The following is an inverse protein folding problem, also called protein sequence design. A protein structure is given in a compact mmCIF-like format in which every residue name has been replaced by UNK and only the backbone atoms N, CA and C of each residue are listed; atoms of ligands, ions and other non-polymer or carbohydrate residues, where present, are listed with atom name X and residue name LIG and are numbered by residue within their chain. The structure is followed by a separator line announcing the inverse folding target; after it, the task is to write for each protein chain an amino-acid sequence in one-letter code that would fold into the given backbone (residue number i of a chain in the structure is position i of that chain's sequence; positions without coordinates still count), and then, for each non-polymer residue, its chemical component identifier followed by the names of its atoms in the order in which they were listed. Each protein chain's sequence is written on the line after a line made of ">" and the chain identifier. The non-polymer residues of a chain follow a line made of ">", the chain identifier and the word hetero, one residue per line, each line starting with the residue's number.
data_IF_553737346756
#
_entry.id   IF_553737346756
#
_cell.length_a   1.000
_cell.length_b   1.000
_cell.length_c   1.000
_cell.angle_alpha   90.00
_cell.angle_beta   90.00
_cell.angle_gamma   90.00
#
_symmetry.space_group_name_H-M   'P 1'
#
loop_
_entity.id
_entity.type
_entity.pdbx_description
1 polymer ?
#
# COMPACT_ATOMS: atom_id res chain seq x y z
N UNK A 1 39.34 16.88 -8.86
CA UNK A 1 40.25 16.87 -9.90
C UNK A 1 39.13 17.13 -11.44
N UNK A 2 39.37 18.71 -11.69
CA UNK A 2 38.90 19.54 -12.94
C UNK A 2 38.26 18.55 -14.07
N UNK A 3 36.84 19.84 -14.07
CA UNK A 3 36.20 19.67 -15.18
C UNK A 3 35.92 20.95 -15.84
N UNK A 4 36.68 20.77 -16.96
CA UNK A 4 37.01 22.03 -17.80
C UNK A 4 36.60 23.05 -18.51
N UNK A 5 36.73 24.21 -17.99
CA UNK A 5 36.37 25.83 -18.08
C UNK A 5 36.37 26.18 -19.19
N UNK A 6 35.44 26.10 -20.39
CA UNK A 6 35.68 26.94 -21.36
C UNK A 6 34.28 26.81 -21.24
N UNK A 7 33.71 28.41 -21.79
CA UNK A 7 32.32 28.22 -21.73
C UNK A 7 32.12 29.55 -23.03
N UNK A 8 31.57 29.30 -24.09
CA UNK A 8 31.03 30.53 -24.88
C UNK A 8 30.05 31.69 -24.43
N UNK A 9 30.33 32.92 -24.67
CA UNK A 9 30.18 33.82 -24.24
C UNK A 9 29.26 34.81 -24.82
N UNK A 10 27.92 33.85 -25.53
CA UNK A 10 26.81 34.43 -25.91
C UNK A 10 25.78 33.48 -25.79
N UNK A 11 24.97 33.62 -24.32
CA UNK A 11 24.05 33.41 -23.90
C UNK A 11 24.14 33.91 -22.35
N UNK A 12 23.16 35.14 -22.25
CA UNK A 12 23.33 35.96 -20.61
C UNK A 12 22.48 34.90 -19.69
N UNK A 13 21.69 34.24 -19.71
CA UNK A 13 20.44 33.43 -18.99
C UNK A 13 21.15 32.42 -18.66
N UNK A 14 21.51 31.72 -17.95
CA UNK A 14 21.76 30.47 -17.42
C UNK A 14 20.55 29.97 -16.76
N UNK A 15 19.39 29.48 -17.17
CA UNK A 15 18.06 28.77 -16.63
C UNK A 15 18.74 27.45 -15.91
N UNK A 16 19.40 27.62 -14.27
CA UNK A 16 19.77 26.36 -14.06
C UNK A 16 18.08 25.93 -13.37
N UNK A 17 17.71 24.72 -13.64
CA UNK A 17 16.70 24.36 -12.94
C UNK A 17 16.78 23.42 -11.95
N UNK A 18 17.14 24.18 -10.76
CA UNK A 18 17.54 23.03 -9.34
C UNK A 18 16.08 22.50 -9.13
N UNK A 19 15.77 20.69 -9.44
CA UNK A 19 14.88 20.24 -8.62
C UNK A 19 15.60 20.01 -7.24
N UNK A 20 15.27 20.69 -6.38
CA UNK A 20 15.80 20.35 -4.94
C UNK A 20 15.02 19.00 -5.03
N UNK A 21 15.98 18.54 -4.35
CA UNK A 21 15.45 16.66 -3.46
C UNK A 21 15.23 17.41 -2.62
N UNK A 22 13.90 18.02 -2.78
CA UNK A 22 12.76 18.20 -1.16
C UNK A 22 12.53 17.02 -0.79
N UNK A 23 12.70 16.95 0.38
CA UNK A 23 12.29 15.39 1.06
C UNK A 23 10.63 15.96 0.68
N UNK A 24 9.80 15.00 0.15
CA UNK A 24 8.55 14.12 0.16
C UNK A 24 7.98 14.62 0.72
N UNK A 25 6.73 15.23 1.15
CA UNK A 25 6.55 15.89 2.37
C UNK A 25 5.69 14.82 2.65
N UNK A 26 5.83 14.66 4.18
CA UNK A 26 4.87 13.46 5.14
C UNK A 26 3.87 12.66 4.21
N UNK A 27 3.18 13.82 4.43
CA UNK A 27 1.48 13.67 3.59
C UNK A 27 1.91 13.04 1.87
N UNK A 28 2.32 13.23 1.65
CA UNK A 28 2.47 12.66 0.16
C UNK A 28 2.66 11.54 0.10
N UNK A 29 4.40 10.84 0.72
CA UNK A 29 4.55 9.75 0.74
C UNK A 29 3.54 8.82 1.33
N UNK A 30 2.37 9.10 2.45
CA UNK A 30 1.05 8.80 2.92
C UNK A 30 0.06 8.08 2.10
N UNK A 31 -0.17 9.36 0.83
CA UNK A 31 -0.70 9.34 0.18
C UNK A 31 -0.73 8.05 -0.58
N UNK A 32 1.06 7.99 -1.49
CA UNK A 32 1.30 7.07 -2.15
C UNK A 32 1.26 5.44 -1.48
N UNK A 33 1.84 5.17 -0.16
CA UNK A 33 1.79 4.31 0.44
C UNK A 33 0.08 3.42 0.49
N UNK A 34 -0.66 4.50 0.66
CA UNK A 34 -2.21 4.04 0.33
C UNK A 34 -2.66 3.38 -0.80
N UNK A 35 -2.43 4.49 -1.97
CA UNK A 35 -2.63 4.20 -3.35
C UNK A 35 -2.04 2.72 -4.02
N UNK A 36 -1.03 2.56 -3.22
CA UNK A 36 -0.15 1.09 -3.77
C UNK A 36 -1.22 -0.23 -2.72
N UNK A 37 -1.12 0.71 -1.49
CA UNK A 37 -2.03 -0.68 -0.65
C UNK A 37 -3.62 -0.74 -1.40
N UNK A 38 -4.25 0.22 -1.83
CA UNK A 38 -5.42 0.08 -2.30
C UNK A 38 -5.78 -0.73 -3.90
N UNK A 39 -4.43 -0.07 -4.60
CA UNK A 39 -3.80 -1.49 -5.95
C UNK A 39 -3.34 -2.56 -5.88
N UNK A 40 -2.65 -3.00 -4.63
CA UNK A 40 -2.67 -4.17 -4.33
C UNK A 40 -3.74 -4.86 -4.07
N UNK A 41 -4.59 -4.44 -3.13
CA UNK A 41 -5.91 -5.03 -2.86
C UNK A 41 -7.26 -5.50 -3.77
N UNK A 42 -6.93 -4.67 -4.89
CA UNK A 42 -8.09 -4.70 -5.98
C UNK A 42 -7.15 -5.73 -6.76
N UNK A 43 -5.79 -5.64 -6.92
CA UNK A 43 -4.99 -7.12 -7.47
C UNK A 43 -5.37 -7.79 -7.34
N UNK A 44 -5.37 -8.37 -6.03
CA UNK A 44 -5.62 -9.60 -5.54
C UNK A 44 -6.81 -10.04 -5.16
N UNK A 45 -7.78 -9.39 -5.12
CA UNK A 45 -9.51 -9.25 -5.56
C UNK A 45 -9.54 -9.47 -7.12
N UNK A 46 -9.14 -9.59 -7.83
CA UNK A 46 -9.26 -9.29 -9.09
C UNK A 46 -8.92 -11.15 -9.48
N UNK A 47 -7.99 -11.26 -8.90
CA UNK A 47 -7.32 -12.93 -9.45
C UNK A 47 -8.17 -13.80 -8.72
N UNK A 48 -9.16 -13.78 -7.55
CA UNK A 48 -9.81 -14.70 -7.00
C UNK A 48 -10.58 -15.46 -7.66
N UNK A 49 -11.64 -14.84 -8.53
CA UNK A 49 -12.58 -15.78 -9.09
C UNK A 49 -11.72 -16.28 -10.50
N UNK A 50 -10.42 -16.72 -10.79
CA UNK A 50 -9.68 -17.66 -11.37
C UNK A 50 -8.96 -18.62 -10.74
N UNK A 51 -9.23 -18.24 -9.81
CA UNK A 51 -8.52 -19.80 -8.72
C UNK A 51 -9.92 -20.95 -8.58
N UNK A 52 -9.75 -22.16 -8.89
CA UNK A 52 -10.63 -23.54 -8.82
C UNK A 52 -11.39 -22.96 -7.61
N UNK A 53 -12.54 -23.98 -7.76
CA UNK A 53 -14.15 -23.81 -7.29
C UNK A 53 -13.50 -24.55 -5.78
N UNK A 54 -12.65 -25.26 -4.95
CA UNK A 54 -12.23 -25.50 -4.48
C UNK A 54 -11.68 -24.53 -3.46
N UNK A 55 -10.50 -24.02 -4.17
CA UNK A 55 -9.79 -23.01 -3.40
C UNK A 55 -11.12 -21.69 -3.29
N UNK A 56 -11.84 -21.16 -4.35
CA UNK A 56 -12.29 -19.96 -4.28
C UNK A 56 -13.41 -20.00 -3.13
N UNK A 57 -14.40 -21.19 -3.32
CA UNK A 57 -15.54 -21.31 -2.26
C UNK A 57 -15.01 -20.46 -0.65
N UNK A 58 -14.57 -21.34 -0.15
CA UNK A 58 -14.00 -20.81 1.26
C UNK A 58 -13.46 -19.69 1.05
N UNK A 59 -12.82 -18.70 -0.04
CA UNK A 59 -12.43 -17.36 0.23
C UNK A 59 -13.43 -16.42 -0.39
N UNK A 60 -14.66 -16.97 -1.08
CA UNK A 60 -15.34 -16.14 -1.23
C UNK A 60 -16.30 -15.11 -0.32
N UNK A 61 -16.78 -15.45 0.58
CA UNK A 61 -17.13 -14.78 2.11
C UNK A 61 -16.38 -13.51 2.43
N UNK A 62 -14.69 -14.09 2.41
CA UNK A 62 -13.93 -13.14 2.99
C UNK A 62 -13.54 -11.88 1.71
N UNK A 63 -13.54 -12.28 0.44
CA UNK A 63 -13.70 -11.61 -0.61
C UNK A 63 -14.86 -10.39 -0.86
N UNK A 64 -15.96 -11.04 -0.59
CA UNK A 64 -17.05 -10.39 -0.11
C UNK A 64 -17.33 -9.13 0.78
N UNK A 65 -16.69 -9.71 1.92
CA UNK A 65 -16.64 -8.92 2.96
C UNK A 65 -15.44 -7.60 2.66
N UNK A 66 -14.11 -7.89 2.25
CA UNK A 66 -13.27 -6.78 1.88
C UNK A 66 -13.78 -5.88 0.25
N UNK A 67 -13.96 -6.56 -0.53
CA UNK A 67 -14.34 -5.65 -1.56
C UNK A 67 -14.85 -4.02 -1.72
N UNK A 68 -15.96 -4.14 -0.43
CA UNK A 68 -16.28 -2.74 -0.27
C UNK A 68 -15.44 -1.81 0.43
N UNK A 69 -14.64 -2.19 0.72
CA UNK A 69 -13.42 -1.36 1.27
C UNK A 69 -12.43 -0.98 0.28
N UNK A 70 -12.46 -1.42 -0.56
CA UNK A 70 -11.50 -1.72 -1.74
C UNK A 70 -11.94 -0.60 -2.64
N UNK A 71 -12.97 -0.99 -3.07
CA UNK A 71 -14.46 0.27 -4.18
C UNK A 71 -14.25 1.32 -3.63
N UNK A 72 -14.75 1.27 -1.97
CA UNK A 72 -14.70 3.04 -0.98
C UNK A 72 -13.61 3.50 -1.09
N UNK A 73 -12.06 3.20 -1.53
CA UNK A 73 -10.74 3.54 -1.25
C UNK A 73 -10.57 3.66 0.35
N UNK A 74 -11.30 2.68 0.87
CA UNK A 74 -11.10 2.87 2.60
C UNK A 74 -10.20 1.87 3.14
N UNK A 75 -9.35 1.45 2.21
CA UNK A 75 -8.45 0.63 2.96
C UNK A 75 -7.43 0.79 4.34
N UNK A 76 -7.41 1.85 4.95
CA UNK A 76 -6.76 2.51 5.95
C UNK A 76 -7.19 2.54 7.43
N UNK A 77 -8.76 1.91 7.09
CA UNK A 77 -9.34 1.74 8.68
C UNK A 77 -9.04 0.87 9.32
N UNK A 78 -9.40 0.84 10.66
CA UNK A 78 -9.03 -0.84 11.01
C UNK A 78 -10.12 -1.74 10.94
N UNK A 79 -11.39 -1.55 10.51
CA UNK A 79 -12.18 -2.54 9.58
C UNK A 79 -11.64 -3.18 8.53
N UNK A 80 -11.21 -2.64 8.04
CA UNK A 80 -11.03 -3.17 6.58
C UNK A 80 -9.20 -3.74 7.11
N UNK A 81 -8.58 -3.29 7.74
CA UNK A 81 -7.27 -4.49 8.39
C UNK A 81 -7.90 -6.13 8.88
N UNK A 82 -8.92 -5.61 9.50
CA UNK A 82 -9.49 -6.39 10.52
C UNK A 82 -9.58 -8.04 9.03
N UNK A 83 -10.60 -7.20 7.76
CA UNK A 83 -10.78 -7.85 6.70
C UNK A 83 -9.36 -8.66 5.83
N UNK A 84 -8.46 -7.61 5.95
CA UNK A 84 -7.09 -8.06 5.31
C UNK A 84 -6.62 -9.73 6.05
N UNK A 85 -6.28 -9.59 7.50
CA UNK A 85 -5.94 -10.12 8.03
C UNK A 85 -6.94 -11.42 8.08
N UNK A 86 -8.32 -11.48 7.75
CA UNK A 86 -9.11 -13.08 8.08
C UNK A 86 -8.94 -13.13 6.18
N UNK A 87 -8.91 -12.29 5.53
CA UNK A 87 -8.62 -12.95 4.40
C UNK A 87 -7.36 -13.59 4.16
N UNK A 88 -5.83 -13.13 4.79
CA UNK A 88 -4.89 -13.81 4.91
C UNK A 88 -4.76 -15.16 5.53
N UNK A 89 -5.35 -15.15 6.83
CA UNK A 89 -5.86 -16.08 7.67
C UNK A 89 -6.64 -17.39 6.64
N UNK A 90 -7.39 -17.52 5.95
CA UNK A 90 -7.77 -17.87 4.94
C UNK A 90 -7.37 -18.83 4.18
N UNK A 91 -6.44 -17.69 3.21
CA UNK A 91 -5.57 -18.08 2.45
C UNK A 91 -4.35 -19.01 2.84
N UNK A 92 -3.99 -18.82 4.06
CA UNK A 92 -2.88 -19.83 5.22
C UNK A 92 -3.79 -21.09 5.54
N UNK A 93 -4.70 -20.97 6.03
CA UNK A 93 -5.87 -22.59 6.03
C UNK A 93 -5.69 -23.22 4.54
N UNK A 94 -5.87 -22.40 3.77
CA UNK A 94 -6.06 -23.38 1.84
C UNK A 94 -4.95 -23.94 1.80
N UNK A 95 -3.78 -23.44 2.07
CA UNK A 95 -2.52 -23.49 1.68
C UNK A 95 -1.67 -24.66 1.24
N UNK A 96 -2.13 -25.70 2.09
CA UNK A 96 -2.02 -27.08 1.81
C UNK A 96 -2.86 -28.30 0.99
N UNK A 97 -4.07 -27.55 0.03
CA UNK A 97 -4.83 -27.83 -0.64
C UNK A 97 -4.25 -27.78 -1.84
N UNK A 98 -3.53 -26.33 -2.32
CA UNK A 98 -3.20 -25.89 -3.46
C UNK A 98 -2.42 -26.83 -3.65
N UNK A 99 -2.63 -27.46 -5.44
CA UNK A 99 -1.81 -27.97 -6.25
C UNK A 99 -1.10 -27.01 -6.80
N UNK A 100 0.32 -27.79 -7.72
CA UNK A 100 1.56 -27.24 -8.27
C UNK A 100 1.26 -26.34 -8.95
N UNK A 101 -0.25 -26.37 -9.99
CA UNK A 101 -0.52 -26.40 -11.27
C UNK A 101 -0.98 -24.44 -10.35
N UNK A 102 -2.12 -24.49 -9.46
CA UNK A 102 -2.64 -23.36 -8.95
C UNK A 102 -1.76 -22.46 -7.93
N UNK A 103 -0.48 -22.61 -7.44
CA UNK A 103 0.43 -22.13 -6.67
C UNK A 103 1.19 -20.78 -7.20
N UNK A 104 1.28 -20.71 -8.46
CA UNK A 104 1.99 -19.35 -9.11
C UNK A 104 0.94 -18.13 -8.74
N UNK A 105 -0.43 -19.08 -8.94
CA UNK A 105 -1.79 -17.53 -8.85
C UNK A 105 -1.84 -17.76 -7.63
N UNK A 106 -2.50 -18.56 -6.80
CA UNK A 106 -2.31 -18.34 -5.34
C UNK A 106 -1.72 -17.54 -3.95
N UNK A 107 -0.15 -17.84 -4.75
CA UNK A 107 1.15 -16.62 -4.40
C UNK A 107 0.78 -15.18 -4.51
N UNK A 108 0.51 -15.69 -5.65
CA UNK A 108 0.02 -14.08 -5.89
C UNK A 108 -1.14 -13.43 -5.24
N UNK A 109 -2.42 -14.15 -5.28
CA UNK A 109 -3.24 -13.21 -4.68
C UNK A 109 -2.89 -13.01 -2.79
N UNK A 110 -1.81 -13.88 -2.54
CA UNK A 110 -1.24 -13.78 -1.36
C UNK A 110 -0.30 -12.51 -1.19
N UNK A 111 0.37 -12.43 -1.67
CA UNK A 111 1.68 -11.43 -2.13
C UNK A 111 0.52 -9.97 -2.40
N UNK A 112 -0.38 -9.95 -2.86
CA UNK A 112 -1.29 -8.54 -3.24
C UNK A 112 -1.64 -8.52 -2.20
N UNK A 113 -2.11 -9.12 -0.93
CA UNK A 113 -2.77 -8.84 -0.28
C UNK A 113 -2.46 -8.66 1.26
N UNK A 114 -1.26 -9.05 1.01
CA UNK A 114 0.13 -9.15 2.33
C UNK A 114 0.32 -7.80 1.84
N UNK A 115 0.77 -7.07 0.81
CA UNK A 115 1.10 -6.26 0.27
C UNK A 115 0.13 -4.65 1.05
N UNK A 116 -1.07 -5.15 0.35
CA UNK A 116 -2.22 -4.14 0.80
C UNK A 116 -2.28 -4.23 2.73
N UNK A 117 -2.27 -5.37 3.41
CA UNK A 117 -1.99 -4.95 4.99
C UNK A 117 -0.87 -4.61 5.16
N UNK A 118 -0.04 -4.37 4.95
CA UNK A 118 1.48 -3.83 5.26
C UNK A 118 1.40 -2.62 4.89
N UNK A 119 0.88 -2.00 3.64
CA UNK A 119 0.34 -0.96 3.19
C UNK A 119 -0.25 -0.13 4.24
N UNK A 120 -1.32 -0.68 5.09
CA UNK A 120 -2.22 -0.22 6.03
C UNK A 120 -1.70 -0.40 7.26
N UNK A 121 -0.96 -1.30 7.70
CA UNK A 121 -0.84 -1.21 8.63
C UNK A 121 0.50 0.25 9.51
N UNK A 122 1.69 0.07 7.74
CA UNK A 122 1.96 1.34 7.53
C UNK A 122 1.67 2.79 7.85
N UNK A 123 0.66 3.07 7.22
CA UNK A 123 -0.15 4.16 7.39
C UNK A 123 -0.42 4.46 9.04
N UNK A 124 -0.69 2.97 9.15
CA UNK A 124 -1.25 3.78 11.11
C UNK A 124 -0.40 3.71 11.63
N UNK A 125 0.95 3.36 11.25
CA UNK A 125 1.86 3.47 12.65
C UNK A 125 2.41 4.51 12.50
N UNK A 126 2.37 5.51 10.80
CA UNK A 126 3.07 6.50 10.76
C UNK A 126 2.08 7.95 11.09
N UNK A 127 0.97 7.30 11.52
CA UNK A 127 -0.26 8.73 12.02
C UNK A 127 -0.08 8.31 13.68
N UNK A 128 0.05 7.04 13.88
CA UNK A 128 0.08 7.13 15.36
C UNK A 128 1.68 7.76 16.00
N UNK A 129 2.74 7.63 15.01
CA UNK A 129 4.01 8.25 15.51
C UNK A 129 4.13 9.54 15.30
N UNK A 130 3.25 10.19 14.65
CA UNK A 130 2.55 11.46 14.53
C UNK A 130 1.97 11.94 15.75
N UNK A 131 1.34 11.50 15.99
CA UNK A 131 0.21 11.35 16.83
C UNK A 131 1.01 12.07 18.14
N UNK A 132 1.85 11.16 18.50
CA UNK A 132 3.02 10.69 19.73
C UNK A 132 3.92 12.19 20.01
N UNK A 133 4.65 12.37 18.64
CA UNK A 133 5.27 13.58 18.45
C UNK A 133 4.41 14.59 18.60
N UNK A 134 3.66 14.93 18.48
CA UNK A 134 2.56 16.11 18.27
C UNK A 134 2.34 16.08 19.59
N UNK A 135 2.26 14.98 20.39
CA UNK A 135 1.39 15.77 22.56
C UNK A 135 3.08 15.69 22.72
N UNK A 136 3.93 14.98 22.12
CA UNK A 136 5.37 15.46 22.82
C UNK A 136 5.99 16.61 22.60
N UNK A 137 5.56 17.58 21.75
CA UNK A 137 5.62 18.60 21.07
C UNK A 137 4.86 20.20 22.11
N UNK A 138 3.81 20.19 22.53
CA UNK A 138 2.28 20.08 22.84
C UNK A 138 1.62 20.77 22.28
N UNK A 139 1.54 20.43 20.96
CA UNK A 139 -0.17 20.09 19.75
C UNK A 139 -1.08 19.54 20.46
N UNK A 140 -1.73 20.29 20.94
CA UNK A 140 -2.91 19.60 21.35
C UNK A 140 -4.08 19.04 20.00
N UNK A 141 -4.64 18.26 20.18
CA UNK A 141 -5.74 17.78 18.89
C UNK A 141 -7.02 18.53 19.38
N UNK A 142 -7.31 19.02 18.28
CA UNK A 142 -8.43 20.30 18.77
C UNK A 142 -9.56 18.93 18.74
N UNK A 143 -9.63 19.37 20.16
CA UNK A 143 -11.15 18.91 21.03
C UNK A 143 -12.72 18.44 19.82
N UNK A 144 -12.84 17.16 19.53
CA UNK A 144 -14.30 17.43 18.67
C UNK A 144 -15.35 17.28 19.21
#
# INVERSE_FOLDING_TARGET
>A
MDIPTLIPTQNNHRVVHFIGNEPQRDLERLEEIAADGIASARDGLALVPLLPTHLFNPLHDVTHSLLPYVTDRRLLNGRARQQLETFVEAMNRLRLQVNEEDEALFDEIGRNVVAALDASNRVADLLAAEREIGRLRGIREPEA
#
